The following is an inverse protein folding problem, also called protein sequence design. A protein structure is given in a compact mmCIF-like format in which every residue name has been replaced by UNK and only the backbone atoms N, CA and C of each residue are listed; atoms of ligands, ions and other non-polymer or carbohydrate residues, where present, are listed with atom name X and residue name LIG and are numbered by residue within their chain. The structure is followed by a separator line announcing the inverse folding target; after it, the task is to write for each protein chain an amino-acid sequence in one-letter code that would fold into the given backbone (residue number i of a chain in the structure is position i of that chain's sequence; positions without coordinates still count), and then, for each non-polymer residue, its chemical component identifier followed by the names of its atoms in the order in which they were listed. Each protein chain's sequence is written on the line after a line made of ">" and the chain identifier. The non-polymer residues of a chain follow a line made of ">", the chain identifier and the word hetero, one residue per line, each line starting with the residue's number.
data_IF_059991627328
#
_entry.id   IF_059991627328
#
_cell.length_a   1.000
_cell.length_b   1.000
_cell.length_c   1.000
_cell.angle_alpha   90.00
_cell.angle_beta   90.00
_cell.angle_gamma   90.00
#
_symmetry.space_group_name_H-M   'P 1'
#
loop_
_entity.id
_entity.type
_entity.pdbx_description
1 polymer ?
#
# COMPACT_ATOMS: atom_id res chain seq x y z
N UNK A 1 2.68 1.82 38.31
CA UNK A 1 1.62 3.09 37.65
C UNK A 1 1.01 1.89 36.67
N UNK A 2 -0.18 2.26 36.63
CA UNK A 2 -0.98 1.36 35.75
C UNK A 2 -0.61 2.38 34.35
N UNK A 3 -0.48 1.27 33.42
CA UNK A 3 -0.67 1.96 31.69
C UNK A 3 -2.20 2.44 31.34
N UNK A 4 -2.04 3.30 30.84
CA UNK A 4 -2.97 4.04 30.81
C UNK A 4 -3.79 3.10 28.96
N UNK A 5 -4.77 2.57 29.35
CA UNK A 5 -5.62 1.63 27.92
C UNK A 5 -5.53 3.41 26.93
N UNK A 6 -5.42 2.54 25.42
CA UNK A 6 -5.86 2.38 23.95
C UNK A 6 -7.24 3.33 24.60
N UNK A 7 -7.82 2.00 24.84
CA UNK A 7 -9.71 2.96 25.17
C UNK A 7 -9.89 4.17 26.15
N UNK A 8 -9.02 4.75 27.27
CA UNK A 8 -9.02 5.63 28.22
C UNK A 8 -8.19 6.69 27.49
N UNK A 9 -7.00 6.30 26.39
CA UNK A 9 -6.51 7.60 25.46
C UNK A 9 -7.97 8.15 24.47
N UNK A 10 -8.59 7.25 24.17
CA UNK A 10 -9.33 7.58 23.14
C UNK A 10 -10.77 8.46 23.54
N UNK A 11 -11.46 7.87 25.02
CA UNK A 11 -12.26 8.80 25.29
C UNK A 11 -11.70 10.20 26.40
N UNK A 12 -10.33 10.43 26.68
CA UNK A 12 -9.47 11.62 27.11
C UNK A 12 -9.24 12.70 25.90
N UNK A 13 -9.23 11.55 24.32
CA UNK A 13 -9.06 12.68 23.30
C UNK A 13 -9.78 12.39 22.35
N UNK A 14 -11.23 12.75 22.38
CA UNK A 14 -12.34 12.28 21.35
C UNK A 14 -11.84 12.50 20.00
N UNK A 15 -12.54 12.07 18.74
CA UNK A 15 -12.35 13.04 17.78
C UNK A 15 -12.83 14.16 17.05
N UNK A 16 -12.30 15.46 16.87
CA UNK A 16 -12.41 16.87 16.68
C UNK A 16 -12.26 17.35 15.61
N UNK A 17 -12.99 18.18 14.83
CA UNK A 17 -12.93 18.63 13.65
C UNK A 17 -12.76 20.63 13.98
N UNK A 18 -11.95 20.71 15.37
CA UNK A 18 -12.04 22.16 15.55
C UNK A 18 -10.48 22.11 15.16
N UNK A 19 -10.59 23.45 14.64
CA UNK A 19 -9.48 23.86 13.80
C UNK A 19 -8.11 24.00 14.70
N UNK A 20 -8.25 25.06 16.15
CA UNK A 20 -7.53 25.07 17.03
C UNK A 20 -7.15 23.73 17.52
N UNK A 21 -8.06 23.03 18.04
CA UNK A 21 -7.81 21.95 18.92
C UNK A 21 -6.80 20.62 17.86
N UNK A 22 -7.35 20.47 16.58
CA UNK A 22 -6.26 20.20 15.55
C UNK A 22 -4.88 20.59 15.82
N UNK A 23 -4.66 21.84 15.36
CA UNK A 23 -3.27 22.76 15.33
C UNK A 23 -2.59 22.23 17.15
N UNK A 24 -3.14 22.52 17.99
CA UNK A 24 -2.64 21.91 19.69
C UNK A 24 -2.27 20.68 19.36
N UNK A 25 -2.95 19.51 18.65
CA UNK A 25 -2.66 18.12 18.65
C UNK A 25 -0.95 17.77 17.80
N UNK A 26 -1.10 18.73 16.55
CA UNK A 26 -0.13 18.41 15.76
C UNK A 26 0.98 18.79 16.26
N UNK A 27 1.10 19.86 17.51
CA UNK A 27 2.17 20.34 18.15
C UNK A 27 2.55 19.44 19.41
N UNK A 28 1.70 18.53 19.80
CA UNK A 28 1.87 17.96 20.79
C UNK A 28 2.39 16.47 20.07
N UNK A 29 2.22 16.03 18.92
CA UNK A 29 2.68 15.26 17.98
C UNK A 29 4.11 15.33 17.81
N UNK A 30 4.40 16.57 17.53
CA UNK A 30 5.60 16.76 16.63
C UNK A 30 6.57 16.81 18.14
N UNK A 31 6.32 17.68 19.20
CA UNK A 31 7.05 17.39 20.41
C UNK A 31 7.55 16.12 20.56
N UNK A 32 6.32 14.83 20.67
CA UNK A 32 6.53 14.16 21.02
C UNK A 32 7.70 12.92 20.25
N UNK A 33 7.25 13.49 18.70
CA UNK A 33 8.06 12.64 17.66
C UNK A 33 10.27 13.22 18.03
N UNK A 34 9.56 13.97 18.36
CA UNK A 34 11.79 15.34 18.38
C UNK A 34 11.68 14.12 19.63
N UNK A 35 11.41 14.06 20.40
CA UNK A 35 11.67 13.35 22.21
C UNK A 35 12.01 12.22 22.08
N UNK A 36 10.97 11.00 20.93
CA UNK A 36 11.03 9.75 20.92
C UNK A 36 11.63 9.59 19.37
N UNK A 37 12.99 9.93 19.16
CA UNK A 37 13.64 9.31 17.39
C UNK A 37 13.22 8.04 17.23
N UNK A 38 13.23 7.03 18.08
CA UNK A 38 13.16 5.91 17.67
C UNK A 38 11.53 5.57 17.20
N UNK A 39 10.72 5.99 17.81
CA UNK A 39 9.34 5.77 17.14
C UNK A 39 9.36 6.49 15.93
N UNK A 40 9.45 7.99 15.47
CA UNK A 40 9.41 8.43 14.38
C UNK A 40 10.43 7.65 13.31
N UNK A 41 11.66 7.19 13.59
CA UNK A 41 11.94 6.08 12.66
C UNK A 41 11.61 4.97 12.25
N UNK A 42 10.76 4.21 13.36
CA UNK A 42 9.99 3.16 13.14
C UNK A 42 8.70 3.72 11.92
N UNK A 43 8.04 4.73 12.36
CA UNK A 43 6.95 4.85 11.85
C UNK A 43 7.46 5.42 10.11
N UNK A 44 8.60 6.16 10.06
CA UNK A 44 9.29 6.27 8.93
C UNK A 44 9.39 5.09 7.73
N UNK A 45 10.45 4.28 8.31
CA UNK A 45 10.90 2.66 7.66
C UNK A 45 9.44 1.95 7.52
N UNK A 46 8.45 2.04 8.45
CA UNK A 46 7.24 1.51 8.37
C UNK A 46 6.14 1.75 6.74
N UNK A 47 6.23 3.17 7.01
CA UNK A 47 5.99 3.86 5.68
C UNK A 47 6.33 3.72 4.48
N UNK A 48 8.34 4.07 4.25
CA UNK A 48 8.66 3.61 3.66
C UNK A 48 8.67 2.25 2.81
N UNK A 49 8.72 1.07 3.72
CA UNK A 49 8.45 -0.29 3.38
C UNK A 49 7.02 -0.52 2.87
N UNK A 50 6.00 0.01 3.21
CA UNK A 50 4.85 0.11 2.85
C UNK A 50 4.32 0.77 1.03
N UNK A 51 5.13 1.70 1.14
CA UNK A 51 5.14 2.67 -0.04
C UNK A 51 5.95 1.63 -1.37
N UNK A 52 6.94 1.11 -0.68
CA UNK A 52 7.61 0.25 -1.83
C UNK A 52 6.95 -0.69 -2.18
N UNK A 53 6.66 -1.50 -1.79
CA UNK A 53 5.40 -2.52 -1.65
C UNK A 53 4.36 -2.44 -2.65
N UNK A 54 3.80 -1.24 -2.08
CA UNK A 54 2.26 -0.64 -2.71
C UNK A 54 2.76 -0.11 -4.19
N UNK A 55 4.35 0.32 -4.06
CA UNK A 55 4.97 0.78 -5.71
C UNK A 55 5.57 -0.31 -6.29
N UNK A 56 6.03 -1.51 -6.04
CA UNK A 56 6.07 -2.48 -6.54
C UNK A 56 5.05 -3.46 -7.49
N UNK A 57 4.46 -3.28 -6.31
CA UNK A 57 2.85 -4.03 -7.23
C UNK A 57 1.77 -3.15 -8.36
N UNK A 58 1.92 -1.90 -7.92
CA UNK A 58 1.23 -1.05 -9.32
C UNK A 58 2.05 -0.77 -10.26
N UNK A 59 3.58 -1.15 -9.83
CA UNK A 59 4.47 -0.92 -11.28
C UNK A 59 4.38 -2.13 -11.96
N UNK A 60 4.67 -3.56 -11.66
CA UNK A 60 4.52 -4.59 -12.29
C UNK A 60 3.23 -5.44 -12.73
N UNK A 61 1.82 -4.70 -11.94
CA UNK A 61 0.46 -4.84 -12.70
C UNK A 61 0.38 -3.67 -13.82
N UNK A 62 0.91 -2.50 -13.87
CA UNK A 62 1.12 -1.65 -15.35
C UNK A 62 2.03 -2.13 -16.15
N UNK A 63 3.22 -2.95 -15.94
CA UNK A 63 3.84 -3.55 -16.52
C UNK A 63 3.30 -4.88 -17.53
N UNK A 64 2.78 -5.83 -16.89
CA UNK A 64 2.42 -6.58 -17.11
C UNK A 64 0.76 -6.41 -18.38
N UNK A 65 -0.02 -5.63 -17.74
CA UNK A 65 -0.78 -4.97 -18.67
C UNK A 65 -0.14 -4.13 -20.09
N UNK A 66 1.11 -3.39 -20.18
CA UNK A 66 1.50 -2.99 -21.28
C UNK A 66 2.28 -4.10 -21.88
N UNK A 67 2.63 -5.15 -21.26
CA UNK A 67 3.04 -6.29 -21.99
C UNK A 67 2.39 -7.03 -23.08
N UNK A 68 0.78 -7.84 -22.28
CA UNK A 68 -0.18 -7.83 -22.78
C UNK A 68 -0.86 -7.38 -23.96
N UNK A 69 -1.07 -6.04 -23.94
CA UNK A 69 -0.96 -4.97 -25.02
C UNK A 69 -0.19 -5.42 -26.17
N UNK A 70 0.51 -5.29 -25.84
CA UNK A 70 1.81 -5.06 -26.94
C UNK A 70 1.69 -6.63 -27.57
N UNK A 71 1.48 -7.80 -26.81
CA UNK A 71 1.10 -8.72 -27.29
C UNK A 71 -0.17 -8.98 -28.26
N UNK A 72 -1.13 -7.78 -28.26
CA UNK A 72 -2.25 -8.38 -28.57
C UNK A 72 -3.09 -9.11 -28.05
N UNK A 73 -2.88 -9.48 -26.71
CA UNK A 73 -3.26 -10.54 -25.79
C UNK A 73 -4.84 -9.52 -25.18
N UNK A 74 -5.78 -9.54 -25.65
CA UNK A 74 -6.95 -8.70 -25.19
C UNK A 74 -7.21 -9.33 -23.47
N UNK A 75 -7.42 -8.37 -22.51
CA UNK A 75 -8.17 -8.40 -21.47
C UNK A 75 -9.52 -8.37 -21.22
N UNK A 76 -10.19 -9.25 -20.79
CA UNK A 76 -11.50 -9.34 -19.93
C UNK A 76 -11.80 -8.57 -18.71
N UNK A 77 -12.29 -7.94 -18.75
CA UNK A 77 -12.65 -7.20 -17.32
C UNK A 77 -12.47 -7.74 -15.93
N UNK A 78 -12.53 -9.32 -16.28
CA UNK A 78 -12.50 -10.08 -15.09
C UNK A 78 -10.88 -10.42 -15.25
N UNK A 79 -10.67 -10.93 -16.31
CA UNK A 79 -9.02 -10.79 -16.13
C UNK A 79 -8.01 -9.89 -15.60
N UNK A 80 -9.02 -8.24 -16.02
CA UNK A 80 -8.08 -7.05 -15.30
C UNK A 80 -8.37 -6.52 -14.24
N UNK A 81 -9.36 -7.08 -13.50
CA UNK A 81 -9.66 -6.80 -12.49
C UNK A 81 -9.12 -7.89 -11.20
N UNK A 82 -8.74 -9.54 -11.66
CA UNK A 82 -7.80 -10.16 -10.89
C UNK A 82 -6.36 -9.30 -10.96
N UNK A 83 -5.94 -9.12 -12.30
CA UNK A 83 -4.48 -8.17 -11.78
C UNK A 83 -4.52 -6.82 -11.00
N UNK A 84 -5.99 -6.56 -11.35
CA UNK A 84 -5.41 -5.26 -10.27
C UNK A 84 -5.85 -5.58 -8.59
N UNK A 85 -6.31 -6.58 -8.04
CA UNK A 85 -6.36 -6.90 -7.10
C UNK A 85 -5.41 -8.09 -6.32
N UNK A 86 -4.78 -8.15 -7.54
CA UNK A 86 -3.57 -9.56 -7.20
C UNK A 86 -2.54 -8.70 -6.36
N UNK A 87 -2.31 -9.00 -4.83
CA UNK A 87 -1.66 -8.65 -3.71
C UNK A 87 -0.49 -9.70 -3.88
N UNK A 88 0.17 -10.39 -4.44
CA UNK A 88 1.21 -11.48 -4.50
C UNK A 88 2.06 -10.69 -5.78
N UNK A 89 3.01 -10.06 -5.36
CA UNK A 89 4.18 -9.40 -6.48
C UNK A 89 4.78 -10.84 -7.31
N UNK A 90 4.95 -11.94 -6.92
CA UNK A 90 5.38 -13.38 -7.23
C UNK A 90 4.66 -13.90 -8.58
N UNK A 91 3.51 -14.19 -8.06
CA UNK A 91 2.10 -13.70 -8.76
C UNK A 91 2.30 -13.11 -9.90
N UNK A 92 1.88 -11.46 -9.89
CA UNK A 92 2.47 -10.76 -10.82
C UNK A 92 3.86 -10.77 -11.71
N UNK A 93 4.78 -10.63 -11.11
CA UNK A 93 6.02 -11.54 -12.05
C UNK A 93 5.85 -12.29 -12.39
N UNK A 94 5.39 -13.82 -12.03
CA UNK A 94 5.20 -14.87 -12.82
C UNK A 94 4.40 -14.78 -14.29
N UNK A 95 3.13 -13.87 -14.01
CA UNK A 95 2.28 -14.08 -15.60
C UNK A 95 2.81 -12.76 -16.37
N UNK A 96 3.70 -11.82 -15.47
CA UNK A 96 4.56 -10.44 -16.36
C UNK A 96 5.53 -11.67 -17.30
N UNK A 97 6.03 -12.59 -17.25
CA UNK A 97 7.31 -13.62 -17.57
C UNK A 97 6.60 -14.26 -18.58
N UNK A 98 5.50 -15.50 -18.16
CA UNK A 98 4.59 -15.97 -19.17
C UNK A 98 3.98 -14.89 -20.88
N UNK A 99 3.57 -13.78 -20.15
CA UNK A 99 2.66 -12.64 -21.23
C UNK A 99 3.71 -13.15 -22.36
N UNK A 100 5.29 -13.07 -21.76
CA UNK A 100 6.54 -13.11 -23.04
C UNK A 100 6.35 -14.02 -24.02
N UNK A 101 5.82 -15.17 -23.80
CA UNK A 101 5.50 -16.52 -24.69
C UNK A 101 3.99 -17.14 -25.10
N UNK A 102 2.88 -16.68 -23.88
CA UNK A 102 2.13 -17.13 -23.97
C UNK A 102 0.86 -16.98 -25.23
N UNK A 103 0.44 -17.74 -25.72
CA UNK A 103 -0.09 -18.24 -27.23
C UNK A 103 -1.66 -17.15 -26.56
N UNK A 104 -1.88 -16.99 -25.21
CA UNK A 104 -3.62 -16.21 -24.79
C UNK A 104 -3.49 -15.70 -23.85
N UNK A 105 -4.22 -14.67 -23.46
CA UNK A 105 -4.40 -14.40 -22.11
C UNK A 105 -4.22 -15.01 -21.04
N UNK A 106 -5.39 -16.02 -21.02
CA UNK A 106 -5.39 -17.12 -20.07
C UNK A 106 -3.82 -18.08 -19.87
N UNK A 107 -3.54 -18.56 -20.77
CA UNK A 107 -2.28 -18.91 -20.42
C UNK A 107 -1.18 -18.13 -19.78
N UNK A 108 -1.10 -16.72 -20.09
CA UNK A 108 -0.10 -15.42 -19.25
C UNK A 108 -0.59 -15.71 -18.16
N UNK A 109 -2.25 -15.71 -17.50
CA UNK A 109 -2.72 -15.41 -16.45
C UNK A 109 -2.66 -16.68 -15.12
N UNK A 110 -1.70 -17.41 -15.57
CA UNK A 110 -2.03 -18.96 -15.20
C UNK A 110 -1.14 -18.62 -13.50
#
# INVERSE_FOLDING_TARGET
>A
MSSVTREELERRFPPTDDPERLANRWQVIDLLLAITPQVKQELHEGGVKEGVETGELKATRSALRRVLAKWHLTLSPDQDARIETCTDLTVLQRWHDQALSAASTWEALR
#
